data_IF_836646611594
#
_entry.id   IF_836646611594
#
_cell.length_a   1.000
_cell.length_b   1.000
_cell.length_c   1.000
_cell.angle_alpha   90.00
_cell.angle_beta   90.00
_cell.angle_gamma   90.00
#
_symmetry.space_group_name_H-M   'P 1'
#
loop_
_entity.id
_entity.type
_entity.pdbx_description
1 polymer ?
#
# COMPACT_ATOMS: atom_id res chain seq x y z
N UNK A 1 13.63 11.06 -37.36
CA UNK A 1 13.77 10.04 -38.56
C UNK A 1 14.08 8.70 -39.35
N UNK A 2 15.56 9.24 -39.63
CA UNK A 2 16.13 8.19 -40.21
C UNK A 2 16.63 6.86 -39.27
N UNK A 3 16.70 7.05 -38.17
CA UNK A 3 16.68 5.91 -37.24
C UNK A 3 15.78 4.57 -37.28
N UNK A 4 14.68 4.94 -37.38
CA UNK A 4 13.72 4.25 -37.51
C UNK A 4 13.47 3.75 -38.89
N UNK A 5 13.76 4.15 -40.14
CA UNK A 5 13.96 3.19 -41.19
C UNK A 5 15.27 1.99 -41.36
N UNK A 6 16.03 1.85 -39.87
CA UNK A 6 17.50 0.59 -40.32
C UNK A 6 17.12 -0.10 -39.67
N UNK A 7 15.77 -0.36 -38.67
CA UNK A 7 15.48 -0.92 -37.32
C UNK A 7 15.11 -2.51 -37.25
N UNK A 8 15.43 -3.53 -37.83
CA UNK A 8 15.03 -4.77 -37.92
C UNK A 8 13.68 -5.06 -37.30
N UNK A 9 12.45 -5.49 -37.99
CA UNK A 9 11.23 -6.11 -37.33
C UNK A 9 11.21 -6.78 -35.39
N UNK A 10 12.65 -7.61 -35.66
CA UNK A 10 12.68 -8.09 -34.26
C UNK A 10 13.55 -7.57 -33.36
N UNK A 11 13.92 -6.26 -33.82
CA UNK A 11 14.63 -5.40 -32.66
C UNK A 11 13.15 -4.30 -32.10
N UNK A 12 12.70 -3.67 -33.13
CA UNK A 12 11.47 -3.16 -32.51
C UNK A 12 10.44 -3.54 -32.00
N UNK A 13 10.40 -5.75 -31.85
CA UNK A 13 9.53 -6.26 -31.04
C UNK A 13 10.22 -6.34 -29.64
N UNK A 14 11.42 -6.24 -29.48
CA UNK A 14 11.87 -6.35 -28.15
C UNK A 14 12.35 -5.26 -27.20
N UNK A 15 12.29 -3.98 -28.16
CA UNK A 15 12.20 -2.67 -27.97
C UNK A 15 11.06 -2.64 -27.04
N UNK A 16 9.52 -2.91 -27.27
CA UNK A 16 8.27 -2.88 -27.08
C UNK A 16 8.00 -3.60 -25.44
N UNK A 17 8.85 -4.61 -25.39
CA UNK A 17 8.34 -5.68 -24.72
C UNK A 17 9.35 -5.23 -23.47
N UNK A 18 10.90 -4.25 -23.66
CA UNK A 18 11.53 -3.86 -22.42
C UNK A 18 10.55 -2.03 -21.89
N UNK A 19 10.02 -1.54 -22.60
CA UNK A 19 8.99 -0.31 -22.64
C UNK A 19 7.99 -0.97 -21.77
N UNK A 20 7.17 -2.12 -21.76
CA UNK A 20 5.90 -2.54 -21.58
C UNK A 20 5.79 -3.16 -19.74
N UNK A 21 7.38 -3.17 -19.67
CA UNK A 21 7.60 -3.32 -17.80
C UNK A 21 7.72 -2.68 -17.01
N UNK A 22 7.73 -1.42 -17.42
CA UNK A 22 8.46 0.33 -16.80
C UNK A 22 6.82 0.76 -16.50
N UNK A 23 5.53 0.59 -16.72
CA UNK A 23 4.23 1.34 -16.79
C UNK A 23 3.40 0.28 -15.63
N UNK A 24 3.93 -0.87 -15.26
CA UNK A 24 3.36 -1.60 -13.54
C UNK A 24 4.28 -1.02 -12.54
N UNK A 25 4.31 0.31 -12.38
CA UNK A 25 4.62 0.90 -11.20
C UNK A 25 3.78 1.69 -11.23
N UNK A 26 2.46 1.32 -10.22
CA UNK A 26 1.75 2.47 -9.44
C UNK A 26 2.66 2.36 -8.26
N UNK A 27 3.88 3.67 -8.80
CA UNK A 27 4.48 4.44 -7.57
C UNK A 27 3.11 5.45 -6.76
N UNK A 28 2.59 4.31 -6.19
CA UNK A 28 2.08 5.22 -4.94
C UNK A 28 3.17 5.68 -4.15
N UNK A 29 3.12 7.12 -4.40
CA UNK A 29 3.74 8.29 -4.03
C UNK A 29 3.76 7.65 -2.62
N UNK A 30 4.68 7.08 -1.85
CA UNK A 30 4.46 6.82 0.02
C UNK A 30 5.47 8.64 -0.05
N UNK A 31 5.37 9.01 -0.32
CA UNK A 31 6.03 10.20 0.33
C UNK A 31 5.34 11.33 0.93
N UNK A 32 3.87 11.32 0.96
CA UNK A 32 3.33 12.00 1.93
C UNK A 32 2.43 10.83 3.02
N UNK A 33 3.85 10.18 3.80
CA UNK A 33 3.35 9.24 4.55
C UNK A 33 2.86 9.34 6.08
N UNK A 34 1.83 9.28 6.67
CA UNK A 34 1.46 9.96 7.93
C UNK A 34 2.95 9.99 8.51
N UNK A 35 3.07 10.98 9.46
CA UNK A 35 3.81 10.78 10.84
C UNK A 35 3.67 9.43 11.75
N UNK A 36 4.73 9.32 11.85
CA UNK A 36 5.58 7.45 12.63
C UNK A 36 5.10 6.44 11.76
N UNK A 37 5.30 5.48 12.28
CA UNK A 37 5.19 4.17 11.84
C UNK A 37 3.98 3.23 11.23
N UNK A 38 3.66 4.13 10.04
CA UNK A 38 2.31 4.00 9.18
C UNK A 38 2.29 2.32 8.95
N UNK A 39 3.55 1.95 8.41
CA UNK A 39 3.66 0.24 8.50
C UNK A 39 3.46 -0.83 9.15
N UNK A 40 4.31 0.02 10.90
CA UNK A 40 4.01 -1.01 11.51
C UNK A 40 2.48 -1.11 12.43
N UNK A 41 1.71 -0.04 11.78
CA UNK A 41 0.39 0.08 12.77
C UNK A 41 -0.65 -1.27 11.48
N UNK A 42 -0.49 -1.26 10.40
CA UNK A 42 -0.78 -1.96 9.48
C UNK A 42 -0.59 -3.68 9.74
N UNK A 43 1.20 -3.79 9.78
CA UNK A 43 1.76 -5.13 10.02
C UNK A 43 0.85 -5.46 11.35
N UNK A 44 1.15 -4.54 12.44
CA UNK A 44 0.84 -5.06 14.02
C UNK A 44 -0.62 -5.13 14.42
N UNK A 45 -1.19 -4.39 13.57
CA UNK A 45 -2.60 -3.82 14.25
C UNK A 45 -3.52 -4.74 13.19
N UNK A 46 -3.25 -4.71 12.24
CA UNK A 46 -4.34 -5.81 11.23
C UNK A 46 -5.21 -6.70 11.52
N UNK A 47 -4.34 -7.60 12.03
CA UNK A 47 -4.89 -8.82 12.73
C UNK A 47 -6.31 -8.42 14.07
N UNK A 48 -5.72 -7.46 14.85
CA UNK A 48 -6.69 -6.85 15.77
C UNK A 48 -8.26 -6.64 15.12
N UNK A 49 -8.20 -5.84 14.09
CA UNK A 49 -9.12 -4.45 13.95
C UNK A 49 -9.95 -5.55 12.45
N UNK A 50 -9.51 -6.47 12.23
CA UNK A 50 -10.18 -7.45 11.08
C UNK A 50 -11.39 -7.95 11.68
N UNK A 51 -12.51 -7.69 10.47
CA UNK A 51 -14.10 -8.11 11.09
C UNK A 51 -13.88 -9.84 10.94
N UNK A 52 -13.63 -10.41 9.80
CA UNK A 52 -13.75 -11.73 9.76
C UNK A 52 -12.28 -12.34 10.59
N UNK A 53 -13.13 -13.75 11.31
CA UNK A 53 -11.94 -14.64 12.07
C UNK A 53 -12.07 -14.52 13.79
N UNK A 54 -11.99 -14.44 14.42
CA UNK A 54 -11.69 -14.80 16.09
C UNK A 54 -11.33 -13.14 16.66
N UNK A 55 -11.78 -12.39 17.60
CA UNK A 55 -11.43 -11.47 17.96
C UNK A 55 -10.23 -12.33 18.76
N UNK A 56 -9.00 -10.98 18.98
CA UNK A 56 -7.97 -11.11 19.44
C UNK A 56 -7.95 -9.72 20.23
N UNK A 57 -6.82 -10.49 21.26
CA UNK A 57 -6.30 -8.79 21.76
C UNK A 57 -5.31 -7.97 21.03
N UNK A 58 -5.16 -6.32 21.25
CA UNK A 58 -3.96 -6.07 20.37
C UNK A 58 -2.83 -6.45 20.95
N UNK A 59 -1.62 -6.66 20.32
CA UNK A 59 0.01 -7.25 20.97
C UNK A 59 0.21 -5.95 21.35
N UNK A 60 1.17 -6.46 21.96
CA UNK A 60 1.84 -5.05 22.69
C UNK A 60 2.67 -4.08 21.51
N UNK A 61 2.98 -4.57 20.50
CA UNK A 61 3.81 -3.80 19.32
C UNK A 61 2.67 -2.92 18.77
N UNK A 62 1.52 -3.74 18.20
CA UNK A 62 0.32 -2.79 18.27
C UNK A 62 0.04 -1.29 19.00
N UNK A 63 -0.23 -1.88 20.26
CA UNK A 63 -0.45 -0.35 21.21
C UNK A 63 1.06 0.45 20.92
N UNK A 64 2.12 -0.10 20.99
CA UNK A 64 3.14 1.09 20.85
C UNK A 64 3.29 1.68 19.59
N UNK A 65 3.21 1.17 18.66
CA UNK A 65 2.76 1.54 17.19
C UNK A 65 1.72 2.73 17.19
N UNK A 66 0.29 2.60 17.98
CA UNK A 66 -0.67 3.52 17.80
C UNK A 66 -0.10 4.64 18.55
N UNK A 67 0.71 4.64 19.64
CA UNK A 67 0.99 5.75 20.54
C UNK A 67 1.74 7.07 19.43
N UNK A 68 2.53 5.97 18.32
CA UNK A 68 3.42 6.85 17.43
C UNK A 68 3.40 7.30 16.28
N UNK A 69 1.78 7.08 15.93
CA UNK A 69 1.52 7.45 14.05
C UNK A 69 0.68 8.36 15.01
N UNK A 70 0.09 9.16 13.63
CA UNK A 70 -0.63 10.15 13.65
C UNK A 70 -1.85 9.70 12.89
N UNK A 71 -3.19 9.03 14.00
CA UNK A 71 -3.97 8.26 13.43
C UNK A 71 -5.20 9.45 12.75
N UNK A 72 -5.30 10.83 12.74
CA UNK A 72 -5.87 11.57 12.21
C UNK A 72 -5.88 11.63 10.88
N UNK A 73 -4.13 11.87 10.41
CA UNK A 73 -3.71 11.59 9.29
C UNK A 73 -4.06 10.36 8.48
N UNK A 74 -4.07 8.94 9.54
CA UNK A 74 -3.79 7.21 8.87
C UNK A 74 -5.42 7.56 8.80
N UNK A 75 -6.52 8.21 9.01
CA UNK A 75 -7.55 7.74 8.81
C UNK A 75 -8.18 8.20 7.13
N UNK A 76 -7.25 9.18 6.64
CA UNK A 76 -7.44 9.66 5.25
C UNK A 76 -7.19 8.64 4.64
N UNK A 77 -6.29 7.78 4.75
CA UNK A 77 -6.02 6.48 3.82
C UNK A 77 -7.15 5.69 3.92
N UNK A 78 -8.11 5.42 4.88
CA UNK A 78 -9.18 4.30 5.02
C UNK A 78 -10.17 4.83 3.80
N UNK A 79 -9.96 3.90 3.07
CA UNK A 79 -10.91 3.77 1.49
C UNK A 79 -12.06 3.46 2.24
N UNK A 80 -13.42 2.89 1.61
CA UNK A 80 -14.50 2.34 1.65
C UNK A 80 -14.40 1.03 1.70
N UNK A 81 -13.03 0.29 0.68
CA UNK A 81 -12.91 -0.83 0.44
C UNK A 81 -12.37 -1.45 2.14
N UNK A 82 -11.49 -0.29 2.56
CA UNK A 82 -11.00 -0.79 3.86
C UNK A 82 -11.94 -0.90 4.69
N UNK A 83 -12.79 0.28 4.79
CA UNK A 83 -14.22 -0.07 5.81
C UNK A 83 -14.88 -1.42 5.95
N UNK A 84 -15.15 -2.27 4.74
CA UNK A 84 -15.83 -3.45 4.48
C UNK A 84 -14.94 -4.38 5.15
N UNK A 85 -13.34 -4.71 5.51
CA UNK A 85 -12.89 -5.61 5.95
C UNK A 85 -12.45 -5.22 7.41
N UNK A 86 -11.98 -3.93 7.63
CA UNK A 86 -12.43 -3.90 9.26
C UNK A 86 -13.51 -3.58 9.97
N UNK A 87 -13.56 -3.19 11.37
CA UNK A 87 -14.24 -3.32 12.57
C UNK A 87 -13.58 -1.85 13.18
N UNK A 88 -14.22 -1.05 12.78
CA UNK A 88 -13.86 0.06 13.74
C UNK A 88 -14.40 0.57 14.93
N UNK A 89 -15.49 -0.72 15.99
CA UNK A 89 -15.64 -0.69 17.04
C UNK A 89 -14.37 -1.24 17.65
N UNK A 90 -13.59 -2.02 17.03
CA UNK A 90 -12.26 -2.68 18.04
C UNK A 90 -11.22 -1.31 17.89
N UNK A 91 -11.01 -0.57 17.13
CA UNK A 91 -10.15 1.01 17.17
C UNK A 91 -10.67 2.23 17.91
N UNK A 92 -11.33 1.29 19.21
CA UNK A 92 -12.26 2.59 20.08
C UNK A 92 -12.07 1.85 21.59
#
# INVERSE_FOLDING_TARGET
MAILMNMNFKMVLAAFVMAGILISGDHVALGQGCQGDFQGLITQCARYVQRVGPQQEPSQECCSVIKSVDIPCVCKFITREIETVIDMAKAT
#
